data_IF_734774627283
#
_entry.id   IF_734774627283
#
_cell.length_a   1.000
_cell.length_b   1.000
_cell.length_c   1.000
_cell.angle_alpha   90.00
_cell.angle_beta   90.00
_cell.angle_gamma   90.00
#
_symmetry.space_group_name_H-M   'P 1'
#
loop_
_entity.id
_entity.type
_entity.pdbx_description
1 polymer ?
#
# COMPACT_ATOMS: atom_id res chain seq x y z
N UNK A 1 -60.06 -43.52 21.13
CA UNK A 1 -59.03 -43.81 21.74
C UNK A 1 -57.83 -44.43 21.48
N UNK A 2 -56.11 -44.11 20.85
CA UNK A 2 -55.61 -43.17 22.15
C UNK A 2 -54.41 -43.16 21.24
N UNK A 3 -53.93 -41.85 20.80
CA UNK A 3 -52.64 -41.19 20.97
C UNK A 3 -51.53 -41.63 19.52
N UNK A 4 -51.10 -40.32 18.89
CA UNK A 4 -50.36 -39.57 18.24
C UNK A 4 -49.16 -40.26 18.57
N UNK A 5 -48.29 -40.35 17.48
CA UNK A 5 -46.83 -40.11 17.33
C UNK A 5 -46.13 -39.90 16.34
N UNK A 6 -46.00 -38.35 16.72
CA UNK A 6 -45.13 -37.61 16.02
C UNK A 6 -43.54 -38.21 15.86
N UNK A 7 -43.00 -38.58 15.27
CA UNK A 7 -41.23 -38.02 15.54
C UNK A 7 -40.62 -37.44 14.30
N UNK A 8 -39.99 -36.66 14.57
CA UNK A 8 -39.46 -35.07 14.05
C UNK A 8 -37.97 -35.88 14.55
N UNK A 9 -37.21 -35.89 13.12
CA UNK A 9 -35.36 -35.91 13.15
C UNK A 9 -35.17 -35.62 12.32
N UNK A 10 -34.84 -34.19 11.58
CA UNK A 10 -33.75 -33.42 12.15
C UNK A 10 -32.93 -33.33 10.84
N UNK A 11 -33.06 -32.34 10.39
CA UNK A 11 -32.15 -31.78 9.25
C UNK A 11 -31.16 -31.19 9.85
N UNK A 12 -30.09 -32.14 9.92
CA UNK A 12 -28.16 -31.67 9.88
C UNK A 12 -28.46 -30.67 8.68
N UNK A 13 -28.46 -29.61 8.55
CA UNK A 13 -27.93 -29.11 7.88
C UNK A 13 -26.88 -27.91 8.50
N UNK A 14 -25.60 -29.30 8.12
CA UNK A 14 -23.80 -28.87 8.88
C UNK A 14 -23.94 -27.46 7.63
N UNK A 15 -24.09 -26.78 9.03
CA UNK A 15 -23.28 -25.42 8.48
C UNK A 15 -22.08 -25.67 8.64
N UNK A 16 -21.32 -25.93 7.34
CA UNK A 16 -19.34 -26.06 7.60
C UNK A 16 -19.24 -24.24 7.15
N UNK A 17 -20.01 -23.67 7.64
CA UNK A 17 -19.48 -22.21 8.38
C UNK A 17 -17.96 -22.37 9.13
N UNK A 18 -17.20 -21.64 8.87
CA UNK A 18 -16.31 -20.67 8.45
C UNK A 18 -15.07 -20.69 7.66
N UNK A 19 -15.11 -20.97 6.77
CA UNK A 19 -13.81 -19.90 5.97
C UNK A 19 -13.94 -18.91 6.00
N UNK A 20 -13.49 -18.33 7.39
CA UNK A 20 -13.06 -17.02 7.60
C UNK A 20 -11.88 -16.32 6.64
N UNK A 21 -12.65 -15.89 5.08
CA UNK A 21 -11.55 -15.74 4.21
C UNK A 21 -11.34 -14.20 5.27
N UNK A 22 -10.29 -13.79 5.91
CA UNK A 22 -9.54 -12.69 6.02
C UNK A 22 -9.47 -12.59 5.11
N UNK A 23 -9.63 -11.58 4.51
CA UNK A 23 -9.16 -10.80 3.47
C UNK A 23 -7.44 -10.47 3.43
N UNK A 24 -6.94 -9.91 2.78
CA UNK A 24 -5.39 -9.37 2.91
C UNK A 24 -5.54 -7.72 3.62
N UNK A 25 -4.80 -8.11 5.15
CA UNK A 25 -5.15 -6.78 6.05
C UNK A 25 -4.56 -5.37 5.12
N UNK A 26 -5.41 -4.86 5.66
CA UNK A 26 -5.22 -2.97 4.98
C UNK A 26 -4.63 -2.41 5.71
N UNK A 27 -3.88 -1.69 5.61
CA UNK A 27 -2.55 -1.19 6.75
C UNK A 27 -3.06 0.48 5.98
N UNK A 28 -3.31 1.59 6.44
CA UNK A 28 -2.65 2.72 6.39
C UNK A 28 -1.63 3.90 7.03
N UNK A 29 -0.86 4.65 6.29
CA UNK A 29 0.29 5.14 6.94
C UNK A 29 0.15 6.39 6.54
N UNK A 30 0.55 7.60 7.48
CA UNK A 30 1.20 8.87 6.81
C UNK A 30 2.49 9.09 6.73
N UNK A 31 2.70 9.85 5.57
CA UNK A 31 3.83 9.83 4.84
C UNK A 31 4.61 11.19 5.52
N UNK A 32 6.27 11.16 5.05
CA UNK A 32 6.71 12.22 5.56
C UNK A 32 8.05 12.21 4.08
N UNK A 33 8.17 12.98 3.54
CA UNK A 33 9.24 13.20 1.89
C UNK A 33 10.46 13.53 2.94
N UNK A 34 11.66 13.13 2.29
CA UNK A 34 12.74 13.83 2.60
C UNK A 34 13.72 13.62 1.74
N UNK A 35 14.49 14.54 1.32
CA UNK A 35 15.67 14.96 0.14
C UNK A 35 16.80 14.03 0.24
N UNK A 36 17.17 13.14 -0.69
CA UNK A 36 18.44 12.46 -0.27
C UNK A 36 19.58 12.52 -0.82
N UNK A 37 19.19 13.81 -1.43
CA UNK A 37 20.80 14.79 -2.32
C UNK A 37 21.11 15.87 -1.38
N UNK A 38 21.96 16.62 -1.71
CA UNK A 38 22.26 18.14 -1.26
C UNK A 38 20.83 19.11 -1.53
N UNK A 39 20.52 19.13 -2.92
CA UNK A 39 19.19 19.48 -3.45
C UNK A 39 18.11 19.05 -3.59
N UNK A 40 16.66 18.74 -3.77
CA UNK A 40 15.78 18.39 -4.77
C UNK A 40 14.51 19.45 -4.81
N UNK A 41 14.22 19.24 -5.95
CA UNK A 41 12.66 19.99 -6.41
C UNK A 41 11.38 19.29 -6.08
N UNK A 42 10.63 20.12 -6.33
CA UNK A 42 9.13 20.29 -6.08
C UNK A 42 9.01 18.89 -4.77
N UNK A 43 9.35 19.28 -3.59
CA UNK A 43 9.22 19.38 -2.80
C UNK A 43 8.00 19.39 -1.94
N UNK A 44 7.72 21.09 -1.74
CA UNK A 44 6.23 21.19 -1.34
C UNK A 44 5.13 20.31 -2.42
N UNK A 45 5.12 20.18 -3.33
CA UNK A 45 4.19 19.26 -4.59
C UNK A 45 4.11 18.01 -3.55
N UNK A 46 4.97 16.82 -3.36
CA UNK A 46 5.36 15.99 -2.91
C UNK A 46 4.70 16.00 -1.41
N UNK A 47 5.25 16.85 -0.65
CA UNK A 47 4.26 16.92 0.36
C UNK A 47 3.06 16.88 0.85
N UNK A 48 2.16 17.25 -0.63
CA UNK A 48 0.87 16.77 -0.43
C UNK A 48 0.36 14.86 -0.60
N UNK A 49 1.28 14.60 -0.90
CA UNK A 49 1.00 12.94 -0.53
C UNK A 49 1.60 12.93 0.37
N UNK A 50 0.69 12.82 1.19
CA UNK A 50 1.14 12.73 2.62
C UNK A 50 0.12 11.56 3.41
N UNK A 51 -0.77 10.64 2.42
CA UNK A 51 -0.96 9.44 3.11
C UNK A 51 -0.54 7.81 1.69
N UNK A 52 -0.25 7.21 2.66
CA UNK A 52 -0.50 5.76 2.07
C UNK A 52 -1.59 4.54 2.48
N UNK A 53 -1.96 3.45 1.84
CA UNK A 53 -2.52 2.39 2.00
C UNK A 53 -1.89 1.22 0.73
N UNK A 54 -1.80 -0.21 1.88
CA UNK A 54 -0.95 -1.21 1.14
C UNK A 54 -2.13 -2.24 1.29
N UNK A 55 -2.22 -3.20 0.88
CA UNK A 55 -3.50 -4.01 0.61
C UNK A 55 -3.10 -5.67 -0.35
N UNK A 56 -2.94 -6.55 -0.06
CA UNK A 56 -2.09 -7.33 -0.48
C UNK A 56 -0.65 -7.21 -1.51
N UNK A 57 -1.07 -6.99 -2.53
CA UNK A 57 -0.10 -6.39 -3.59
C UNK A 57 0.16 -4.92 -3.89
N UNK A 58 -1.33 -4.20 -3.46
CA UNK A 58 -1.51 -3.33 -3.99
C UNK A 58 -1.05 -2.09 -3.21
N UNK A 59 -0.50 -1.05 -4.11
CA UNK A 59 0.25 -0.06 -3.16
C UNK A 59 -0.94 1.20 -3.56
N UNK A 60 -1.01 2.14 -2.69
CA UNK A 60 -1.78 3.69 -3.19
C UNK A 60 -0.98 4.75 -2.67
N UNK A 61 -0.58 6.05 -3.28
CA UNK A 61 -0.70 6.97 -2.30
C UNK A 61 -1.61 7.83 -2.10
N UNK A 62 -2.07 8.89 -1.73
CA UNK A 62 -3.04 10.06 -1.65
C UNK A 62 -2.55 10.91 -0.91
N UNK A 63 -3.48 12.33 -1.22
CA UNK A 63 -3.87 13.50 -0.18
C UNK A 63 -4.80 13.35 0.65
N UNK A 64 -4.68 13.63 2.13
CA UNK A 64 -5.53 14.12 2.69
C UNK A 64 -6.91 15.18 2.80
N UNK A 65 -6.09 15.92 1.81
CA UNK A 65 -6.93 17.32 1.75
C UNK A 65 -7.43 17.49 0.04
N UNK A 66 -6.55 16.98 -0.93
CA UNK A 66 -6.71 17.04 -2.29
C UNK A 66 -7.51 15.25 -2.81
N UNK A 67 -8.54 15.13 -2.62
CA UNK A 67 -9.11 14.09 -3.53
C UNK A 67 -8.86 13.67 -5.19
N UNK A 68 -8.66 14.58 -5.67
CA UNK A 68 -8.06 14.00 -6.96
C UNK A 68 -6.04 13.87 -6.87
N UNK A 69 -5.48 14.02 -5.87
CA UNK A 69 -4.21 13.86 -5.96
C UNK A 69 -4.21 12.29 -5.21
N UNK A 70 -4.17 11.53 -6.04
CA UNK A 70 -3.70 9.80 -5.70
C UNK A 70 -3.08 9.25 -7.17
N UNK A 71 -2.30 7.77 -6.34
CA UNK A 71 -1.72 7.12 -7.77
C UNK A 71 -1.74 5.74 -6.84
N UNK A 72 -1.33 5.04 -7.57
CA UNK A 72 -1.45 3.41 -7.11
C UNK A 72 0.25 2.63 -7.82
N UNK A 73 0.31 1.65 -7.34
CA UNK A 73 1.45 0.83 -7.59
C UNK A 73 1.42 -0.54 -7.15
N UNK A 74 2.51 -1.58 -7.45
CA UNK A 74 2.15 -2.93 -7.49
C UNK A 74 3.75 -3.09 -6.70
N UNK A 75 3.24 -4.07 -5.39
CA UNK A 75 4.32 -4.23 -4.60
C UNK A 75 4.71 -5.66 -4.96
N UNK A 76 6.34 -6.09 -5.29
CA UNK A 76 6.47 -7.56 -5.74
C UNK A 76 7.54 -7.73 -5.20
N UNK A 77 7.55 -9.36 -4.23
CA UNK A 77 8.70 -9.90 -4.18
C UNK A 77 9.84 -9.89 -4.64
N UNK A 78 11.09 -9.88 -4.79
CA UNK A 78 12.06 -9.89 -5.04
C UNK A 78 12.98 -10.73 -4.35
N UNK A 79 13.91 -11.60 -5.25
CA UNK A 79 14.72 -12.45 -4.53
C UNK A 79 16.25 -12.20 -4.17
N UNK A 80 16.33 -10.87 -4.89
CA UNK A 80 17.51 -10.54 -4.75
C UNK A 80 17.67 -9.28 -3.71
N UNK A 81 16.21 -8.66 -2.95
CA UNK A 81 16.48 -8.16 -1.64
C UNK A 81 16.22 -8.85 -0.32
N UNK A 82 16.65 -7.74 0.72
CA UNK A 82 16.25 -8.18 1.68
C UNK A 82 15.07 -8.87 2.28
N UNK A 83 14.69 -9.43 3.35
CA UNK A 83 13.49 -10.50 3.92
C UNK A 83 12.17 -9.50 3.65
N UNK A 84 12.81 -8.30 4.15
CA UNK A 84 11.68 -7.40 5.16
C UNK A 84 11.83 -6.07 3.59
N UNK A 85 12.10 -6.03 2.50
CA UNK A 85 12.21 -5.41 1.45
C UNK A 85 11.32 -5.71 0.30
N UNK A 86 10.97 -4.81 -0.79
CA UNK A 86 10.17 -5.14 -1.96
C UNK A 86 10.32 -4.21 -3.00
N UNK A 87 10.27 -4.56 -4.19
CA UNK A 87 10.23 -4.06 -5.50
C UNK A 87 8.53 -2.79 -5.20
N UNK A 88 8.33 -1.67 -5.71
CA UNK A 88 7.06 -1.09 -5.92
C UNK A 88 7.58 -0.62 -7.66
N UNK A 89 6.40 -1.39 -8.16
CA UNK A 89 6.64 -1.14 -9.60
C UNK A 89 5.19 -0.44 -10.26
N UNK A 90 5.40 0.45 -11.42
CA UNK A 90 4.51 1.18 -11.75
C UNK A 90 3.89 2.46 -11.09
N UNK A 91 4.62 2.89 -10.29
CA UNK A 91 3.96 4.21 -9.91
C UNK A 91 4.30 5.17 -10.68
N UNK A 92 3.02 6.30 -10.97
CA UNK A 92 3.46 7.15 -11.68
C UNK A 92 3.01 8.78 -11.01
N UNK A 93 4.03 9.62 -10.35
CA UNK A 93 4.03 10.68 -10.16
C UNK A 93 4.32 11.81 -10.80
N UNK A 94 3.51 13.00 -10.88
CA UNK A 94 3.72 14.04 -11.48
C UNK A 94 3.08 13.94 -13.35
N UNK A 95 2.76 12.58 -13.35
CA UNK A 95 2.31 12.34 -14.79
C UNK A 95 3.38 11.12 -15.58
N UNK A 96 4.27 10.97 -14.67
CA UNK A 96 5.51 10.18 -15.20
C UNK A 96 5.50 8.89 -14.28
N UNK A 97 5.57 7.73 -14.86
CA UNK A 97 5.98 6.27 -14.55
C UNK A 97 7.41 6.43 -14.12
N UNK A 98 7.68 6.36 -12.72
CA UNK A 98 8.83 6.10 -12.08
C UNK A 98 9.71 4.48 -12.03
N UNK A 99 10.94 4.92 -12.10
CA UNK A 99 12.00 3.46 -12.22
C UNK A 99 11.36 2.78 -11.02
N UNK A 100 11.46 1.41 -10.96
CA UNK A 100 11.25 0.69 -10.10
C UNK A 100 12.07 0.75 -8.69
N UNK A 101 11.01 0.99 -7.62
CA UNK A 101 11.24 1.23 -6.36
C UNK A 101 11.80 0.45 -5.15
N UNK A 102 12.41 0.78 -4.35
CA UNK A 102 12.50 -0.38 -3.26
C UNK A 102 11.90 0.19 -1.96
N UNK A 103 11.16 -0.59 -1.16
CA UNK A 103 9.77 -0.32 -0.30
C UNK A 103 10.56 -1.38 0.37
N UNK A 104 11.07 -1.05 1.99
CA UNK A 104 11.44 -1.51 2.89
C UNK A 104 10.76 -1.56 3.99
N UNK A 105 10.24 -2.48 4.56
CA UNK A 105 9.06 -2.48 6.10
C UNK A 105 10.25 -2.45 7.13
N UNK A 106 9.47 -1.51 8.51
CA UNK A 106 9.79 -1.52 9.36
C UNK A 106 8.99 -1.98 10.67
N UNK A 107 9.08 -1.45 11.91
CA UNK A 107 8.36 -2.09 12.82
C UNK A 107 7.51 -1.26 12.77
N UNK A 108 7.32 0.06 12.57
CA UNK A 108 5.90 0.50 12.51
C UNK A 108 5.19 1.14 11.21
N UNK A 109 6.29 0.71 9.85
CA UNK A 109 5.68 1.38 8.42
C UNK A 109 6.65 0.88 7.86
N UNK A 110 6.97 1.79 6.55
CA UNK A 110 8.14 1.22 6.21
C UNK A 110 9.01 2.41 4.90
N UNK A 111 9.90 2.13 4.56
CA UNK A 111 10.79 3.73 3.92
C UNK A 111 10.76 2.87 2.28
N UNK A 112 10.19 3.78 1.44
CA UNK A 112 10.36 3.98 0.38
C UNK A 112 11.39 4.84 -0.37
N UNK A 113 12.34 4.36 -1.03
CA UNK A 113 13.38 5.28 -1.89
C UNK A 113 12.64 5.46 -3.36
N UNK A 114 12.50 6.33 -4.11
CA UNK A 114 12.14 7.01 -5.18
C UNK A 114 13.21 8.15 -6.09
N UNK A 115 12.99 7.28 -7.01
CA UNK A 115 13.35 8.68 -7.92
C UNK A 115 12.59 9.30 -8.95
N UNK A 116 12.78 10.94 -8.91
CA UNK A 116 11.02 11.61 -9.22
C UNK A 116 11.96 12.76 -10.56
N UNK A 117 11.57 13.15 -11.60
CA UNK A 117 12.14 13.71 -12.37
C UNK A 117 11.27 14.81 -11.63
N UNK A 118 12.78 16.18 -12.09
CA UNK A 118 12.51 17.61 -11.60
C UNK A 118 11.72 18.37 -12.30
N UNK A 119 11.97 19.96 -12.04
CA UNK A 119 10.87 20.80 -13.14
C UNK A 119 11.44 20.83 -14.32
N UNK A 120 12.92 20.51 -14.59
CA UNK A 120 13.23 20.42 -15.81
C UNK A 120 13.71 18.53 -16.11
N UNK A 121 12.87 18.73 -17.02
CA UNK A 121 13.24 16.97 -17.77
C UNK A 121 14.29 16.32 -18.07
N UNK A 122 15.24 16.80 -17.97
CA UNK A 122 16.73 16.40 -18.41
C UNK A 122 17.08 16.19 -16.26
N UNK A 123 16.83 16.28 -15.55
CA UNK A 123 17.12 15.90 -14.18
C UNK A 123 16.01 14.97 -13.40
N UNK A 124 16.44 14.73 -11.91
CA UNK A 124 16.14 13.79 -10.89
C UNK A 124 16.57 14.21 -10.06
N UNK A 125 15.74 13.90 -8.60
CA UNK A 125 15.52 13.94 -7.45
C UNK A 125 15.44 12.70 -6.70
N UNK A 126 16.33 12.03 -6.16
CA UNK A 126 16.63 10.97 -5.25
C UNK A 126 15.26 11.34 -4.01
N UNK A 127 14.36 10.64 -3.41
CA UNK A 127 13.27 10.94 -2.38
C UNK A 127 13.67 9.86 -1.39
N UNK A 128 13.62 9.59 0.36
CA UNK A 128 13.01 8.58 0.93
C UNK A 128 11.75 9.69 1.18
N UNK A 129 10.80 8.22 1.01
CA UNK A 129 9.83 8.00 2.03
C UNK A 129 9.79 7.05 3.10
N UNK A 130 9.28 7.94 4.11
CA UNK A 130 9.14 7.20 5.63
C UNK A 130 7.83 7.23 5.74
N UNK A 131 7.27 6.41 5.79
CA UNK A 131 5.42 5.83 5.89
C UNK A 131 5.56 5.44 7.62
N UNK A 132 4.42 5.82 8.79
CA UNK A 132 4.09 5.15 10.09
C UNK A 132 2.75 4.96 10.23
N UNK A 133 2.42 3.86 10.52
CA UNK A 133 1.05 3.67 10.66
C UNK A 133 0.11 4.46 11.05
N UNK A 134 -1.46 4.55 11.15
CA UNK A 134 -2.02 5.30 11.48
C UNK A 134 -3.17 4.44 12.74
#
# INVERSE_FOLDING_TARGET
MRITLIVLAALSFACTSCWFETGPDRFIYQLSWFCAESSCERGDDLNQFNRAETYGTDFAMSSTSASDLATSATIVVSATLGRDCRLVLDLVLFGHELDESILCFTPNGFELTVTIPDEDPETSSTWVVMAREL
#
